data_IF_042347946379
#
_entry.id   IF_042347946379
#
_cell.length_a   1.000
_cell.length_b   1.000
_cell.length_c   1.000
_cell.angle_alpha   90.00
_cell.angle_beta   90.00
_cell.angle_gamma   90.00
#
_symmetry.space_group_name_H-M   'P 1'
#
loop_
_entity.id
_entity.type
_entity.pdbx_description
1 polymer ?
#
# COMPACT_ATOMS: atom_id res chain seq x y z
N UNK A 1 0.39 -13.91 3.84
CA UNK A 1 1.95 -13.83 3.85
C UNK A 1 2.22 -12.44 3.08
N UNK A 2 3.42 -11.83 3.37
CA UNK A 2 4.14 -12.31 4.50
C UNK A 2 4.93 -11.45 4.88
N UNK A 3 5.19 -10.94 6.28
CA UNK A 3 5.89 -9.52 6.87
C UNK A 3 7.27 -10.04 6.79
N UNK A 4 7.78 -11.54 6.90
CA UNK A 4 9.06 -12.33 6.36
C UNK A 4 9.51 -11.85 5.09
N UNK A 5 9.03 -11.28 4.04
CA UNK A 5 9.60 -10.87 2.75
C UNK A 5 10.22 -9.46 3.12
N UNK A 6 11.90 -9.96 2.94
CA UNK A 6 12.58 -9.10 3.60
C UNK A 6 12.49 -7.40 2.16
N UNK A 7 12.43 -7.70 1.35
CA UNK A 7 11.97 -6.70 0.12
C UNK A 7 10.72 -5.53 0.50
N UNK A 8 10.09 -6.23 1.50
CA UNK A 8 8.78 -5.60 1.62
C UNK A 8 9.36 -4.55 3.33
N UNK A 9 9.58 -4.76 3.81
CA UNK A 9 10.75 -4.35 5.01
C UNK A 9 11.45 -3.13 5.29
N UNK A 10 11.02 -2.13 5.05
CA UNK A 10 11.81 -0.77 5.32
C UNK A 10 12.64 -0.85 6.13
N UNK A 11 13.61 0.35 6.33
CA UNK A 11 14.38 0.26 7.43
C UNK A 11 13.99 1.20 8.10
N UNK A 12 14.27 1.25 9.90
CA UNK A 12 14.01 2.11 10.76
C UNK A 12 15.11 2.93 11.29
N UNK A 13 15.41 2.61 10.40
CA UNK A 13 16.94 4.13 10.59
C UNK A 13 18.38 3.16 10.84
N UNK A 14 19.65 3.50 11.28
CA UNK A 14 20.62 2.86 11.45
C UNK A 14 21.38 3.37 12.75
N UNK A 15 22.03 2.79 13.86
CA UNK A 15 23.10 3.06 14.83
C UNK A 15 24.10 4.09 14.04
N UNK A 16 24.75 4.43 14.99
CA UNK A 16 26.00 4.85 14.82
C UNK A 16 27.24 4.64 13.84
N UNK A 17 27.28 2.95 14.25
CA UNK A 17 28.01 2.31 13.61
C UNK A 17 27.36 1.39 12.06
N UNK A 18 26.32 2.56 11.91
CA UNK A 18 25.67 1.67 10.48
C UNK A 18 25.42 0.39 10.67
N UNK A 19 24.42 0.06 11.63
CA UNK A 19 23.59 -1.44 11.52
C UNK A 19 22.26 -0.87 11.61
N UNK A 20 21.27 -1.59 11.10
CA UNK A 20 20.04 -1.60 10.49
C UNK A 20 19.30 -1.61 12.24
N UNK A 21 18.42 -0.61 12.73
CA UNK A 21 17.77 -0.84 14.21
C UNK A 21 16.47 -1.50 14.14
N UNK A 22 15.68 -1.69 12.87
CA UNK A 22 14.87 -2.57 13.15
C UNK A 22 14.24 -2.43 11.22
N UNK A 23 13.00 -2.78 11.31
CA UNK A 23 12.36 -2.38 9.88
C UNK A 23 11.26 -2.19 10.52
N UNK A 24 10.23 -1.66 9.61
CA UNK A 24 8.42 -1.65 9.55
C UNK A 24 8.12 -1.75 8.13
N UNK A 25 6.75 -2.36 7.71
CA UNK A 25 5.84 -2.58 6.47
C UNK A 25 4.72 -1.83 6.75
N UNK A 26 3.94 -1.38 5.60
CA UNK A 26 3.00 -0.62 5.32
C UNK A 26 2.46 -1.37 4.01
N UNK A 27 1.13 -1.17 4.63
CA UNK A 27 0.06 -2.26 3.60
C UNK A 27 -1.38 -1.16 3.58
N UNK A 28 -1.97 -1.07 2.68
CA UNK A 28 -3.28 -0.35 2.55
C UNK A 28 -4.28 -1.46 3.28
N UNK A 29 -5.21 -1.58 4.37
CA UNK A 29 -6.20 -2.07 4.75
C UNK A 29 -7.50 -1.85 4.01
N UNK A 30 -7.39 -2.28 2.71
CA UNK A 30 -8.29 -2.77 1.85
C UNK A 30 -9.86 -2.71 2.00
N UNK A 31 -10.18 -3.61 3.35
CA UNK A 31 -11.28 -4.19 3.90
C UNK A 31 -11.78 -3.03 4.69
N UNK A 32 -11.20 -2.17 5.23
CA UNK A 32 -11.82 -0.62 5.85
C UNK A 32 -11.77 0.20 5.32
N UNK A 33 -11.92 0.57 4.03
CA UNK A 33 -11.58 1.93 3.17
C UNK A 33 -13.42 2.64 3.39
N UNK A 34 -13.67 3.37 3.38
CA UNK A 34 -14.85 4.69 3.79
C UNK A 34 -14.62 5.29 2.09
N UNK A 35 -15.23 5.91 1.62
CA UNK A 35 -15.32 6.38 -0.13
C UNK A 35 -16.79 7.06 -0.23
N UNK A 36 -16.87 8.47 -0.49
CA UNK A 36 -18.28 9.47 -1.15
C UNK A 36 -17.78 9.74 -2.32
N UNK A 37 -18.89 10.10 -2.96
CA UNK A 37 -18.91 10.76 -3.91
C UNK A 37 -20.28 11.90 -3.95
N UNK A 38 -20.07 13.18 -3.13
CA UNK A 38 -20.77 13.97 -2.78
C UNK A 38 -21.34 13.74 -1.40
N UNK A 39 -22.28 13.72 -0.94
CA UNK A 39 -23.03 13.12 0.14
C UNK A 39 -23.47 11.68 0.00
N UNK A 40 -23.39 11.06 -1.35
CA UNK A 40 -23.24 9.61 -1.19
C UNK A 40 -22.13 8.60 -0.71
N UNK A 41 -22.29 7.75 0.42
CA UNK A 41 -21.19 6.51 0.27
C UNK A 41 -21.21 5.75 -0.41
N UNK A 42 -20.01 5.46 -0.93
CA UNK A 42 -19.83 4.27 -2.14
C UNK A 42 -19.04 2.98 -1.75
N UNK A 43 -19.77 2.36 -1.47
CA UNK A 43 -18.95 0.88 -1.56
C UNK A 43 -17.56 0.64 -3.05
N UNK A 44 -16.38 0.69 -2.45
CA UNK A 44 -15.22 0.85 -2.98
C UNK A 44 -14.26 -0.06 -2.44
N UNK A 45 -13.53 -0.71 -3.71
CA UNK A 45 -12.53 -1.61 -3.78
C UNK A 45 -11.24 -0.99 -3.94
N UNK A 46 -10.07 -1.89 -4.20
CA UNK A 46 -8.96 -0.85 -4.52
C UNK A 46 -8.64 -1.26 -6.25
N UNK A 47 -7.88 -1.38 -7.00
CA UNK A 47 -6.82 -1.59 -8.03
C UNK A 47 -5.72 -1.40 -8.18
N UNK A 48 -4.44 -1.72 -8.46
CA UNK A 48 -3.48 -1.17 -8.79
C UNK A 48 -3.51 -1.96 -9.93
N UNK A 49 -2.23 -0.88 -10.65
CA UNK A 49 -1.35 -1.06 -11.38
C UNK A 49 0.06 -1.59 -11.48
N UNK A 50 0.20 -2.70 -12.20
CA UNK A 50 1.67 -3.64 -12.02
C UNK A 50 2.62 -2.39 -12.16
N UNK A 51 3.43 -2.79 -11.26
CA UNK A 51 4.40 -1.74 -10.88
C UNK A 51 5.89 -1.77 -11.82
N UNK A 52 5.43 -1.47 -12.96
CA UNK A 52 6.73 -0.95 -13.90
C UNK A 52 6.29 0.68 -14.60
N UNK A 53 7.24 1.68 -14.48
CA UNK A 53 7.13 3.05 -14.84
C UNK A 53 7.44 3.45 -16.26
N UNK A 54 7.13 4.24 -17.01
CA UNK A 54 6.97 5.41 -18.17
C UNK A 54 6.65 4.53 -19.45
N UNK A 55 5.80 5.65 -19.78
CA UNK A 55 5.47 5.19 -21.29
C UNK A 55 3.94 4.47 -21.16
N UNK A 56 4.19 3.17 -20.60
CA UNK A 56 2.90 2.14 -20.91
C UNK A 56 1.58 2.49 -20.29
N UNK A 57 0.57 2.42 -20.71
CA UNK A 57 -1.06 2.41 -20.48
C UNK A 57 -1.28 1.47 -19.60
N UNK A 58 -1.37 0.54 -18.95
CA UNK A 58 -1.35 -1.31 -18.43
C UNK A 58 -2.75 -0.57 -17.50
N UNK A 59 -3.55 -1.55 -17.89
CA UNK A 59 -5.22 -2.23 -17.58
C UNK A 59 -5.20 -2.11 -15.78
N UNK A 60 -5.79 -1.47 -14.93
CA UNK A 60 -6.19 -1.47 -13.76
C UNK A 60 -6.39 -3.44 -13.10
N UNK A 61 -5.95 -3.52 -11.94
CA UNK A 61 -6.27 -5.40 -11.75
C UNK A 61 -6.24 -5.39 -10.55
N UNK A 62 -7.01 -6.16 -10.43
CA UNK A 62 -7.11 -6.84 -8.27
C UNK A 62 -5.90 -7.19 -8.00
N UNK A 63 -5.53 -6.83 -7.20
CA UNK A 63 -4.42 -7.26 -6.33
C UNK A 63 -4.90 -8.34 -5.26
N UNK A 64 -3.92 -8.83 -5.10
CA UNK A 64 -4.35 -10.41 -3.63
C UNK A 64 -3.34 -9.60 -2.38
N UNK A 65 -2.88 -8.40 -2.55
CA UNK A 65 -2.81 -7.54 -1.42
C UNK A 65 -1.74 -6.14 -2.51
N UNK A 66 -2.10 -4.60 -1.26
CA UNK A 66 -1.53 -3.14 -1.75
C UNK A 66 -0.29 -3.08 -1.18
N UNK A 67 0.59 -3.23 -1.31
CA UNK A 67 1.78 -2.62 -1.22
C UNK A 67 2.25 -1.39 -0.98
N UNK A 68 2.90 -0.90 -0.44
CA UNK A 68 3.16 0.75 -0.22
C UNK A 68 5.17 0.72 -0.28
N UNK A 69 5.59 0.50 -1.13
CA UNK A 69 7.07 0.00 -1.63
C UNK A 69 8.08 1.14 -1.71
N UNK A 70 8.94 1.36 -1.25
CA UNK A 70 9.88 3.35 -1.50
C UNK A 70 10.71 3.11 -2.07
N UNK A 71 10.95 2.06 -3.30
CA UNK A 71 11.64 1.93 -4.45
C UNK A 71 10.87 2.04 -5.58
N UNK A 72 9.20 1.96 -5.59
CA UNK A 72 8.37 1.79 -6.66
C UNK A 72 7.44 2.92 -6.37
N UNK A 73 6.74 3.09 -7.61
CA UNK A 73 5.73 3.95 -7.56
C UNK A 73 4.49 2.97 -7.94
N UNK A 74 3.88 2.27 -6.79
CA UNK A 74 2.58 1.60 -7.49
C UNK A 74 1.53 3.15 -7.04
N UNK A 75 0.91 2.58 -8.43
CA UNK A 75 -0.31 3.71 -8.63
C UNK A 75 -1.68 2.73 -8.13
N UNK A 76 -2.82 2.87 -7.17
CA UNK A 76 -4.10 2.68 -6.93
C UNK A 76 -5.03 3.38 -7.43
N UNK A 77 -6.29 2.77 -7.34
CA UNK A 77 -7.57 3.38 -7.76
C UNK A 77 -8.69 2.83 -7.12
N UNK A 78 -9.72 3.57 -7.05
CA UNK A 78 -11.31 3.28 -6.29
C UNK A 78 -12.01 2.53 -7.44
N UNK A 79 -12.27 0.97 -6.95
CA UNK A 79 -12.71 0.78 -8.10
C UNK A 79 -14.54 0.03 -7.18
N UNK A 80 -15.35 -0.28 -8.21
CA UNK A 80 -16.57 -1.42 -7.70
C UNK A 80 -15.76 -2.48 -6.93
N UNK A 81 -16.58 -3.23 -6.15
CA UNK A 81 -16.35 -4.68 -5.66
C UNK A 81 -16.31 -5.28 -6.90
N UNK A 82 -14.94 -6.33 -7.15
CA UNK A 82 -15.27 -7.25 -8.72
C UNK A 82 -14.88 -6.49 -9.73
N UNK A 83 -15.02 -5.05 -9.64
CA UNK A 83 -14.55 -4.29 -11.10
C UNK A 83 -13.07 -3.66 -11.39
N UNK A 84 -12.80 -3.58 -12.65
CA UNK A 84 -11.37 -2.87 -12.90
C UNK A 84 -11.57 -1.19 -12.96
N UNK A 85 -12.81 -0.99 -13.32
CA UNK A 85 -12.94 0.37 -14.26
C UNK A 85 -12.77 1.46 -13.38
N UNK A 86 -12.10 2.29 -12.84
CA UNK A 86 -12.04 3.36 -12.27
C UNK A 86 -13.42 4.11 -11.37
N UNK A 87 -13.44 4.39 -10.52
CA UNK A 87 -14.93 4.64 -9.70
C UNK A 87 -14.62 6.23 -9.71
N UNK A 88 -15.25 7.24 -9.79
CA UNK A 88 -15.44 8.39 -9.10
C UNK A 88 -15.99 8.87 -7.87
N UNK A 89 -14.55 9.54 -7.19
CA UNK A 89 -15.02 9.19 -5.47
C UNK A 89 -14.27 11.06 -5.39
N UNK A 90 -15.10 11.89 -4.50
CA UNK A 90 -15.19 12.88 -4.42
C UNK A 90 -14.03 13.19 -2.46
N UNK A 91 -14.16 12.47 -1.87
CA UNK A 91 -13.60 12.14 -0.72
C UNK A 91 -13.27 11.00 -0.08
N UNK A 92 -12.26 10.28 0.68
CA UNK A 92 -12.29 8.71 0.73
C UNK A 92 -11.06 8.55 2.08
N UNK A 93 -11.14 8.07 3.14
CA UNK A 93 -10.43 7.80 4.11
C UNK A 93 -9.76 6.09 3.90
N UNK A 94 -8.60 5.93 3.43
CA UNK A 94 -8.01 4.78 3.20
C UNK A 94 -6.74 4.79 4.55
N UNK A 95 -7.10 3.25 5.36
CA UNK A 95 -6.24 3.01 6.67
C UNK A 95 -5.46 2.31 6.23
N UNK A 96 -4.18 2.56 7.01
CA UNK A 96 -2.79 1.44 6.65
C UNK A 96 -2.53 0.58 7.74
N UNK A 97 -2.16 -0.28 7.59
CA UNK A 97 -1.39 -1.44 8.66
C UNK A 97 -0.50 -0.97 8.81
N UNK A 98 0.29 -1.17 9.68
CA UNK A 98 1.46 -0.76 9.77
C UNK A 98 2.16 -1.84 11.04
N UNK A 99 3.44 -2.40 10.42
CA UNK A 99 4.15 -3.49 11.03
C UNK A 99 5.20 -3.01 11.08
N UNK A 100 5.75 -3.22 12.65
CA UNK A 100 7.27 -2.41 13.11
C UNK A 100 7.69 -3.77 13.99
N UNK A 101 9.22 -3.74 13.58
CA UNK A 101 10.05 -4.73 14.71
C UNK A 101 11.53 -4.16 14.66
N UNK A 102 12.22 -3.63 15.74
CA UNK A 102 13.57 -3.64 16.43
C UNK A 102 14.16 -4.55 16.05
N UNK A 103 15.44 -4.61 16.20
CA UNK A 103 16.71 -5.42 16.14
C UNK A 103 16.86 -5.39 17.66
N UNK A 104 17.41 -6.64 18.01
CA UNK A 104 17.89 -6.71 19.55
C UNK A 104 19.22 -6.66 19.34
N UNK A 105 19.91 -6.01 20.59
CA UNK A 105 21.22 -6.27 21.10
C UNK A 105 21.70 -4.82 19.98
N UNK A 106 21.27 -3.33 19.87
CA UNK A 106 21.92 -2.65 18.73
C UNK A 106 22.94 -2.20 19.23
N UNK A 107 23.55 -1.95 20.28
CA UNK A 107 24.90 -1.77 20.95
C UNK A 107 24.98 -0.43 20.99
#
# INVERSE_FOLDING_TARGET
>A
GYISQTTRLFGLGKTKDNKNIGSYAVLIDSNNISASNGSQTLAVSIAGADAVITGQKRAWQTLTAYPLAVDQSYYYTFVKPGETTPTPVTNAIIPLQVSASIANDLG
#
